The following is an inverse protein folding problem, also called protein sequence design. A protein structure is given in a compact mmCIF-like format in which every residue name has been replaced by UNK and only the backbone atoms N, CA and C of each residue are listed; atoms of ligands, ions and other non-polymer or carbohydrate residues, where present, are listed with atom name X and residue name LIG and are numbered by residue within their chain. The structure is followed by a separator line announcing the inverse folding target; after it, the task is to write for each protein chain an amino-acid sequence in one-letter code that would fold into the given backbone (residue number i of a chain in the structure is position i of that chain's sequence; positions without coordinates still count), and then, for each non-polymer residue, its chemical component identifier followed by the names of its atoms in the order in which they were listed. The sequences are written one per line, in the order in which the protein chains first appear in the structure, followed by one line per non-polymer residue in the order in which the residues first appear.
data_IF_566969922661
#
_entry.id   IF_566969922661
#
_cell.length_a   1.000
_cell.length_b   1.000
_cell.length_c   1.000
_cell.angle_alpha   90.00
_cell.angle_beta   90.00
_cell.angle_gamma   90.00
#
_symmetry.space_group_name_H-M   'P 1'
#
loop_
_entity.id
_entity.type
_entity.pdbx_description
1 polymer ?
#
# COMPACT_ATOMS: atom_id res chain seq x y z
N UNK A 1 36.10 -11.59 -37.34
CA UNK A 1 36.38 -10.34 -36.28
C UNK A 1 35.28 -9.57 -36.34
N UNK A 2 34.50 -9.96 -35.60
CA UNK A 2 33.16 -8.85 -35.14
C UNK A 2 33.49 -7.57 -34.35
N UNK A 3 32.92 -6.26 -36.00
CA UNK A 3 33.71 -4.57 -34.87
C UNK A 3 32.68 -4.58 -34.17
N UNK A 4 33.50 -4.66 -32.83
CA UNK A 4 32.40 -3.79 -31.90
C UNK A 4 31.99 -2.81 -31.93
N UNK A 5 31.01 -1.91 -32.26
CA UNK A 5 30.62 -0.38 -32.34
C UNK A 5 30.73 0.17 -30.94
N UNK A 6 32.36 0.32 -30.26
CA UNK A 6 32.04 1.31 -28.99
C UNK A 6 30.80 1.75 -28.66
N UNK A 7 30.43 3.03 -29.33
CA UNK A 7 29.33 4.04 -29.18
C UNK A 7 28.02 3.39 -29.13
N UNK A 8 27.87 2.43 -29.86
CA UNK A 8 26.77 1.84 -29.24
C UNK A 8 26.63 1.05 -28.70
N UNK A 9 27.55 0.13 -28.15
CA UNK A 9 27.78 -0.53 -27.04
C UNK A 9 27.65 0.29 -25.56
N UNK A 10 28.22 1.91 -25.46
CA UNK A 10 28.37 2.54 -24.40
C UNK A 10 26.96 3.24 -24.75
N UNK A 11 25.68 3.45 -25.86
CA UNK A 11 24.26 3.70 -25.64
C UNK A 11 23.61 2.70 -25.08
N UNK A 12 23.88 1.49 -25.80
CA UNK A 12 23.86 0.67 -24.71
C UNK A 12 23.20 -0.19 -23.40
N UNK A 13 24.69 0.10 -23.08
CA UNK A 13 24.83 0.53 -21.52
C UNK A 13 24.11 1.83 -20.48
N UNK A 14 24.32 2.93 -21.09
CA UNK A 14 23.94 3.85 -20.28
C UNK A 14 21.79 3.59 -20.41
N UNK A 15 21.35 2.88 -21.59
CA UNK A 15 20.22 2.60 -21.31
C UNK A 15 19.35 1.55 -20.29
N UNK A 16 20.41 1.04 -20.17
CA UNK A 16 20.12 -0.49 -18.93
C UNK A 16 20.22 -0.15 -17.88
N UNK A 17 21.10 1.20 -17.58
CA UNK A 17 21.57 1.73 -16.53
C UNK A 17 20.42 2.35 -16.06
N UNK A 18 19.66 3.01 -16.74
CA UNK A 18 18.76 4.45 -16.89
C UNK A 18 17.31 3.43 -16.78
N UNK A 19 16.76 2.17 -17.15
CA UNK A 19 15.84 1.23 -17.07
C UNK A 19 16.15 0.80 -15.69
N UNK A 20 17.07 0.31 -15.31
CA UNK A 20 17.18 -0.41 -14.17
C UNK A 20 17.12 0.54 -12.87
N UNK A 21 17.50 1.92 -12.82
CA UNK A 21 17.08 3.30 -12.17
C UNK A 21 15.60 3.39 -12.01
N UNK A 22 14.49 3.47 -13.33
CA UNK A 22 13.62 3.53 -13.63
C UNK A 22 12.88 2.31 -12.58
N UNK A 23 13.08 1.34 -12.83
CA UNK A 23 12.38 0.13 -12.53
C UNK A 23 12.75 0.37 -10.40
N UNK A 24 14.07 0.73 -10.11
CA UNK A 24 14.26 0.64 -8.72
C UNK A 24 13.54 1.76 -8.17
N UNK A 25 13.26 3.11 -9.06
CA UNK A 25 12.76 4.23 -8.18
C UNK A 25 11.13 4.12 -8.57
N UNK A 26 10.60 3.16 -8.92
CA UNK A 26 9.00 2.68 -9.39
C UNK A 26 8.88 2.07 -7.85
N UNK A 27 9.31 0.91 -7.45
CA UNK A 27 9.48 0.08 -6.45
C UNK A 27 9.82 0.57 -5.44
N UNK A 28 10.69 1.81 -4.98
CA UNK A 28 10.53 2.46 -3.73
C UNK A 28 8.89 3.63 -3.75
N UNK A 29 8.54 3.91 -4.94
CA UNK A 29 7.09 4.53 -4.76
C UNK A 29 5.83 3.43 -4.30
N UNK A 30 6.16 2.10 -4.91
CA UNK A 30 5.19 1.48 -4.25
C UNK A 30 5.27 1.01 -3.58
N UNK A 31 6.59 0.94 -2.44
CA UNK A 31 6.17 0.41 -1.37
C UNK A 31 6.31 1.66 -0.57
N UNK A 32 6.57 2.75 -0.75
CA UNK A 32 5.80 4.21 -0.09
C UNK A 32 4.40 4.23 -0.01
N UNK A 33 4.06 4.33 -1.34
CA UNK A 33 2.63 4.65 -1.06
C UNK A 33 1.79 3.54 -0.45
N UNK A 34 2.10 2.02 -0.42
CA UNK A 34 1.65 0.82 0.30
C UNK A 34 1.75 1.29 1.89
N UNK A 35 3.26 1.77 2.49
CA UNK A 35 3.13 2.05 3.54
C UNK A 35 2.24 3.42 4.24
N UNK A 36 1.83 4.20 3.24
CA UNK A 36 1.24 5.79 3.76
C UNK A 36 0.23 5.11 4.00
N UNK A 37 -0.46 4.70 2.93
CA UNK A 37 -1.91 3.95 2.88
C UNK A 37 -2.19 3.09 4.35
N UNK A 38 -1.35 2.04 4.52
CA UNK A 38 -1.48 1.59 5.84
C UNK A 38 -1.05 2.17 7.43
N UNK A 39 -0.47 3.79 7.13
CA UNK A 39 -0.05 4.04 7.98
C UNK A 39 -1.86 5.34 8.41
N UNK A 40 -2.07 5.43 7.32
CA UNK A 40 -3.62 5.89 7.20
C UNK A 40 -4.54 5.18 8.34
N UNK A 41 -4.61 3.91 8.21
CA UNK A 41 -5.30 2.46 8.18
C UNK A 41 -5.03 2.51 9.90
N UNK A 42 -3.86 2.80 10.66
CA UNK A 42 -3.38 2.69 11.88
C UNK A 42 -3.90 3.95 12.64
N UNK A 43 -3.88 5.34 11.29
CA UNK A 43 -4.37 6.31 12.28
C UNK A 43 -6.10 6.40 12.55
N UNK A 44 -7.04 5.55 11.97
CA UNK A 44 -7.97 5.32 11.83
C UNK A 44 -8.60 4.39 13.14
N UNK A 45 -8.01 3.64 12.96
CA UNK A 45 -7.85 3.09 14.71
C UNK A 45 -7.83 3.89 15.89
N UNK A 46 -6.55 4.37 15.54
CA UNK A 46 -6.36 5.05 16.70
C UNK A 46 -7.71 6.34 16.97
N UNK A 47 -8.30 7.21 15.83
CA UNK A 47 -9.61 7.77 15.78
C UNK A 47 -10.36 7.00 16.64
N UNK A 48 -10.66 5.89 16.07
CA UNK A 48 -12.29 4.80 16.74
C UNK A 48 -11.57 3.97 18.17
N UNK A 49 -10.70 4.78 18.62
CA UNK A 49 -9.84 4.41 20.04
C UNK A 49 -10.82 5.67 20.77
N UNK A 50 -10.21 7.20 19.92
CA UNK A 50 -11.01 7.94 20.93
C UNK A 50 -12.39 8.43 20.61
N UNK A 51 -12.78 8.23 19.64
CA UNK A 51 -14.52 7.79 19.47
C UNK A 51 -14.93 7.31 20.61
N UNK A 52 -14.70 5.86 20.56
CA UNK A 52 -15.44 4.95 21.47
C UNK A 52 -15.41 5.57 23.15
N UNK A 53 -14.26 6.22 23.10
CA UNK A 53 -13.69 7.02 24.42
C UNK A 53 -14.79 7.69 24.94
N UNK A 54 -15.06 8.86 23.66
CA UNK A 54 -15.67 10.02 23.95
C UNK A 54 -17.51 9.66 24.22
N UNK A 55 -17.83 8.83 23.06
CA UNK A 55 -19.33 8.10 23.16
C UNK A 55 -19.08 7.67 24.51
N UNK A 56 -18.54 6.78 25.11
CA UNK A 56 -19.04 6.32 26.70
C UNK A 56 -18.79 6.97 27.46
N UNK A 57 -18.55 8.07 27.49
CA UNK A 57 -18.38 9.45 28.44
C UNK A 57 -19.69 10.08 28.25
N UNK A 58 -20.18 10.11 26.79
CA UNK A 58 -21.54 10.80 26.79
C UNK A 58 -22.65 9.76 27.62
N UNK A 59 -22.44 8.79 27.14
CA UNK A 59 -23.51 7.83 27.24
C UNK A 59 -23.88 7.60 28.78
N UNK A 60 -22.53 7.59 29.66
CA UNK A 60 -22.72 7.83 31.06
C UNK A 60 -22.75 9.00 31.77
N UNK A 61 -22.77 10.16 30.75
CA UNK A 61 -23.04 11.60 31.53
C UNK A 61 -24.54 11.97 31.14
N UNK A 62 -25.49 11.43 30.26
CA UNK A 62 -26.28 11.70 29.43
C UNK A 62 -27.58 10.93 30.10
N UNK A 63 -27.72 9.65 30.53
CA UNK A 63 -28.37 8.53 30.76
C UNK A 63 -28.24 8.15 32.37
N UNK A 64 -30.06 8.53 32.80
CA UNK A 64 -30.22 8.28 34.34
C UNK A 64 -30.23 7.07 34.84
N UNK A 65 -30.79 6.22 33.28
CA UNK A 65 -31.61 4.75 33.52
C UNK A 65 -30.15 3.95 33.27
N UNK A 66 -30.20 2.86 34.02
CA UNK A 66 -29.53 1.22 34.28
C UNK A 66 -29.86 0.87 32.95
N UNK A 67 -31.30 0.50 32.50
CA UNK A 67 -31.84 -0.05 31.14
C UNK A 67 -30.66 0.57 29.65
N UNK A 68 -30.73 1.96 29.95
CA UNK A 68 -30.94 2.98 28.69
C UNK A 68 -29.07 2.82 28.75
N UNK A 69 -28.37 2.68 29.75
CA UNK A 69 -27.13 2.73 29.37
C UNK A 69 -26.81 1.09 28.96
N UNK A 70 -27.19 0.28 29.51
CA UNK A 70 -27.03 -1.41 28.60
C UNK A 70 -27.13 -1.39 27.15
N UNK A 71 -28.29 -0.47 26.90
CA UNK A 71 -29.03 -0.44 25.22
C UNK A 71 -27.81 0.10 24.63
N UNK A 72 -27.41 1.54 25.08
CA UNK A 72 -26.42 2.40 24.17
C UNK A 72 -25.00 1.96 24.31
N UNK A 73 -24.72 0.79 25.50
CA UNK A 73 -23.49 -0.08 25.21
C UNK A 73 -23.61 -0.77 24.26
N UNK A 74 -24.07 -1.72 23.71
CA UNK A 74 -25.05 -2.76 22.90
C UNK A 74 -24.54 -2.13 21.05
N UNK A 75 -25.64 -0.70 20.95
CA UNK A 75 -25.14 0.05 20.00
C UNK A 75 -23.78 0.65 19.78
N UNK A 76 -23.21 1.09 20.96
CA UNK A 76 -21.62 1.53 20.86
C UNK A 76 -20.88 0.44 20.45
N UNK A 77 -21.14 -0.85 21.22
CA UNK A 77 -20.49 -2.24 20.49
C UNK A 77 -20.24 -2.76 19.34
N UNK A 78 -21.76 -2.57 18.34
CA UNK A 78 -21.67 -2.73 17.07
C UNK A 78 -21.44 -1.69 16.26
N UNK A 79 -21.52 -0.13 16.98
CA UNK A 79 -20.80 0.72 16.13
C UNK A 79 -19.38 0.84 15.84
N UNK A 80 -18.59 0.30 16.99
CA UNK A 80 -17.55 0.08 17.07
C UNK A 80 -16.73 -1.27 16.05
N UNK A 81 -17.51 -2.45 16.56
CA UNK A 81 -17.02 -3.54 15.83
C UNK A 81 -17.75 -3.69 14.18
N UNK A 82 -18.35 -2.27 13.50
CA UNK A 82 -18.88 -2.30 12.34
C UNK A 82 -17.31 -1.44 12.06
N UNK A 83 -17.27 -0.39 12.22
CA UNK A 83 -16.00 0.54 12.09
C UNK A 83 -14.86 -0.21 11.98
N UNK A 84 -14.15 -0.52 13.37
CA UNK A 84 -13.24 -1.91 13.47
C UNK A 84 -13.36 -3.04 11.83
N UNK A 85 -14.36 -3.24 11.58
CA UNK A 85 -14.19 -4.27 10.21
C UNK A 85 -13.85 -4.07 9.23
N UNK A 86 -14.72 -2.17 8.81
CA UNK A 86 -14.34 -1.74 7.15
C UNK A 86 -12.62 -1.06 7.42
N UNK A 87 -12.15 -0.89 8.62
CA UNK A 87 -10.30 -0.78 8.62
C UNK A 87 -9.81 -1.61 8.24
N UNK A 88 -10.55 -3.06 8.44
CA UNK A 88 -9.53 -4.12 8.22
C UNK A 88 -9.85 -4.51 7.10
N UNK A 89 -11.18 -4.17 6.28
CA UNK A 89 -11.60 -4.70 5.04
C UNK A 89 -10.78 -3.77 4.30
N UNK A 90 -10.18 -2.62 4.38
CA UNK A 90 -9.75 -1.28 3.84
C UNK A 90 -8.04 -1.83 3.81
N UNK A 91 -7.18 -2.37 5.18
CA UNK A 91 -6.01 -3.12 5.13
C UNK A 91 -6.10 -4.50 4.12
N UNK A 92 -6.78 -5.07 4.14
CA UNK A 92 -6.97 -6.48 2.79
C UNK A 92 -6.80 -6.02 1.56
N UNK A 93 -7.78 -4.72 1.20
CA UNK A 93 -7.46 -4.36 -0.12
C UNK A 93 -6.13 -4.01 -0.53
N UNK A 94 -6.01 -2.77 0.79
CA UNK A 94 -4.38 -2.29 0.07
C UNK A 94 -3.38 -3.43 0.35
N UNK A 95 -3.61 -4.23 1.22
CA UNK A 95 -3.07 -5.47 0.74
C UNK A 95 -2.69 -6.20 -1.21
N UNK A 96 -4.19 -5.96 -1.21
CA UNK A 96 -4.12 -6.98 -2.41
C UNK A 96 -3.62 -5.91 -3.68
N UNK A 97 -3.97 -5.06 -3.43
CA UNK A 97 -3.43 -3.94 -4.50
C UNK A 97 -2.28 -4.04 -4.76
N UNK A 98 -1.42 -3.58 -3.20
CA UNK A 98 0.21 -3.72 -2.94
C UNK A 98 0.58 -4.86 -4.21
N UNK A 99 -0.04 -6.16 -3.70
CA UNK A 99 0.16 -7.19 -4.43
C UNK A 99 0.43 -7.17 -6.29
N UNK A 100 -1.13 -6.90 -6.24
CA UNK A 100 -0.89 -6.81 -7.96
C UNK A 100 -0.39 -5.42 -8.61
N UNK A 101 0.26 -4.45 -7.84
CA UNK A 101 0.88 -3.44 -8.18
C UNK A 101 2.44 -4.08 -8.66
N UNK A 102 3.23 -4.84 -7.50
CA UNK A 102 4.51 -5.57 -7.09
C UNK A 102 4.63 -6.65 -8.00
N UNK A 103 3.25 -7.52 -8.65
CA UNK A 103 3.46 -8.37 -9.88
C UNK A 103 3.34 -7.68 -10.65
N UNK A 104 2.75 -6.53 -11.16
CA UNK A 104 2.56 -5.45 -12.58
C UNK A 104 4.13 -5.36 -12.84
N UNK A 105 5.15 -4.47 -11.82
CA UNK A 105 6.27 -3.90 -11.55
C UNK A 105 6.91 -5.50 -11.48
N UNK A 106 7.09 -6.21 -11.37
CA UNK A 106 8.15 -7.55 -11.64
C UNK A 106 8.04 -7.78 -13.06
N UNK A 107 6.71 -8.24 -13.38
CA UNK A 107 6.56 -8.41 -15.12
C UNK A 107 7.26 -7.47 -15.91
N UNK A 108 6.88 -6.23 -15.55
CA UNK A 108 7.50 -5.13 -16.32
C UNK A 108 8.83 -4.94 -16.36
N UNK A 109 9.96 -5.29 -15.23
CA UNK A 109 10.85 -5.56 -15.13
C UNK A 109 11.66 -6.91 -15.96
N UNK A 110 10.89 -8.00 -15.98
CA UNK A 110 11.34 -9.12 -16.87
C UNK A 110 11.10 -8.76 -18.08
N UNK A 111 10.65 -7.64 -18.36
CA UNK A 111 10.16 -7.41 -19.89
C UNK A 111 10.85 -6.62 -20.72
N UNK A 112 11.71 -5.70 -19.68
CA UNK A 112 12.90 -4.95 -19.77
C UNK A 112 14.08 -5.60 -19.80
N UNK A 113 14.04 -6.40 -18.70
CA UNK A 113 15.29 -7.20 -18.83
C UNK A 113 15.37 -8.27 -20.10
N UNK A 114 14.45 -8.61 -20.86
CA UNK A 114 14.86 -9.70 -22.02
C UNK A 114 14.65 -8.90 -23.13
N UNK A 115 14.11 -7.41 -23.34
CA UNK A 115 14.88 -6.93 -24.35
C UNK A 115 16.28 -6.45 -24.24
N UNK A 116 16.84 -6.04 -23.12
CA UNK A 116 18.01 -5.63 -22.41
C UNK A 116 18.93 -6.77 -23.36
N UNK A 117 18.44 -7.94 -22.95
CA UNK A 117 19.51 -9.28 -23.32
C UNK A 117 19.86 -9.24 -24.59
N UNK A 118 18.37 -8.99 -25.58
CA UNK A 118 18.46 -8.72 -27.09
C UNK A 118 19.15 -7.27 -27.44
N UNK A 119 19.11 -6.73 -27.07
CA UNK A 119 20.12 -5.95 -27.54
C UNK A 119 21.77 -5.79 -26.84
N UNK A 120 21.94 -6.96 -25.92
CA UNK A 120 23.29 -6.92 -25.81
C UNK A 120 23.79 -8.10 -26.69
N UNK A 121 22.90 -8.97 -27.25
CA UNK A 121 23.12 -10.00 -28.34
C UNK A 121 23.47 -9.65 -29.55
N UNK A 122 22.56 -8.42 -30.27
CA UNK A 122 22.49 -7.84 -31.40
C UNK A 122 23.69 -6.57 -31.56
N UNK A 123 24.45 -5.88 -30.38
CA UNK A 123 25.78 -5.06 -30.52
C UNK A 123 26.99 -6.11 -30.38
#
# INVERSE_FOLDING_TARGET
MTNINFEETNKNINKISQSAYSAAKAFYALNTNTYGQLFDQQIAMAKLGMESITSQMELISTTKDYNAVVAGQTELANEISSKSQDIARNTMDIMNESKEEISTWVEGVAKEAAANIDMVKAA
#
